data_IF_452308773596
#
_entry.id   IF_452308773596
#
_cell.length_a   1.000
_cell.length_b   1.000
_cell.length_c   1.000
_cell.angle_alpha   90.00
_cell.angle_beta   90.00
_cell.angle_gamma   90.00
#
_symmetry.space_group_name_H-M   'P 1'
#
loop_
_entity.id
_entity.type
_entity.pdbx_description
1 polymer ?
#
# COMPACT_ATOMS: atom_id res chain seq x y z
N UNK A 1 -39.23 18.20 -2.43
CA UNK A 1 -38.48 19.38 -1.80
C UNK A 1 -39.08 20.36 -1.03
N UNK A 2 -40.16 20.09 -0.07
CA UNK A 2 -41.15 20.61 0.88
C UNK A 2 -41.22 19.97 1.97
N UNK A 3 -40.83 20.29 3.29
CA UNK A 3 -41.36 19.88 4.66
C UNK A 3 -40.67 19.72 5.51
N UNK A 4 -38.99 19.96 5.69
CA UNK A 4 -38.34 19.56 6.63
C UNK A 4 -38.51 21.12 7.65
N UNK A 5 -39.01 20.44 8.46
CA UNK A 5 -38.75 21.60 9.67
C UNK A 5 -37.61 22.01 10.24
N UNK A 6 -37.43 23.25 9.72
CA UNK A 6 -36.15 23.70 10.15
C UNK A 6 -35.36 23.45 11.08
N UNK A 7 -36.29 23.41 12.44
CA UNK A 7 -36.28 23.61 13.78
C UNK A 7 -36.41 21.94 14.82
N UNK A 8 -35.06 21.73 15.37
CA UNK A 8 -35.93 20.69 15.93
C UNK A 8 -35.91 21.09 17.25
N UNK A 9 -36.89 21.89 17.95
CA UNK A 9 -37.57 22.16 19.24
C UNK A 9 -38.52 20.93 19.68
N UNK A 10 -37.47 20.83 21.44
CA UNK A 10 -38.72 20.13 22.08
C UNK A 10 -38.89 20.94 23.23
N UNK A 11 -39.84 21.18 23.41
CA UNK A 11 -41.15 21.81 24.06
C UNK A 11 -41.01 20.44 25.47
N UNK A 12 -41.55 20.41 27.03
CA UNK A 12 -42.06 19.67 27.88
C UNK A 12 -43.67 20.49 27.62
N UNK A 13 -43.78 18.95 27.57
CA UNK A 13 -45.36 18.34 26.90
C UNK A 13 -46.55 19.27 26.94
N UNK A 14 -46.24 19.66 28.26
CA UNK A 14 -47.03 20.30 29.34
C UNK A 14 -47.14 21.78 28.87
N UNK A 15 -46.58 22.31 28.75
CA UNK A 15 -46.63 23.96 28.27
C UNK A 15 -48.00 24.51 27.80
N UNK A 16 -48.71 24.78 28.95
CA UNK A 16 -50.44 25.50 28.75
C UNK A 16 -50.27 26.05 27.45
N UNK A 17 -49.20 27.52 26.83
CA UNK A 17 -49.17 27.85 25.99
C UNK A 17 -49.32 27.32 24.58
N UNK A 18 -48.86 26.24 24.82
CA UNK A 18 -48.50 25.29 23.38
C UNK A 18 -49.35 24.29 23.37
N UNK A 19 -49.59 24.17 24.47
CA UNK A 19 -51.46 23.18 23.90
C UNK A 19 -52.64 24.14 23.61
N UNK A 20 -52.42 25.39 23.98
CA UNK A 20 -53.64 26.03 23.18
C UNK A 20 -53.66 26.75 21.83
N UNK A 21 -52.43 27.09 21.42
CA UNK A 21 -51.77 26.93 19.99
C UNK A 21 -52.16 25.88 19.96
N UNK A 22 -51.61 24.45 19.72
CA UNK A 22 -52.65 23.34 19.02
C UNK A 22 -53.78 23.30 18.71
N UNK A 23 -54.62 23.59 19.96
CA UNK A 23 -55.92 23.48 20.06
C UNK A 23 -56.48 24.66 19.10
N UNK A 24 -56.02 25.87 18.52
CA UNK A 24 -56.07 27.10 18.01
C UNK A 24 -56.18 26.38 16.68
N UNK A 25 -54.39 25.80 16.43
CA UNK A 25 -54.48 25.56 15.11
C UNK A 25 -55.27 24.53 14.58
N UNK A 26 -55.34 23.03 15.34
CA UNK A 26 -56.38 22.57 15.03
C UNK A 26 -58.01 22.72 14.39
N UNK A 27 -58.32 23.88 15.43
CA UNK A 27 -59.88 24.39 14.92
C UNK A 27 -59.80 25.43 13.69
N UNK A 28 -58.46 26.44 13.89
CA UNK A 28 -58.42 26.96 12.65
C UNK A 28 -58.05 26.63 11.49
N UNK A 29 -57.68 25.17 11.50
CA UNK A 29 -57.38 24.40 10.25
C UNK A 29 -58.60 23.60 9.50
N UNK A 30 -58.77 23.95 7.97
CA UNK A 30 -60.19 22.79 7.52
C UNK A 30 -59.56 21.55 7.73
N UNK A 31 -58.50 21.09 8.01
CA UNK A 31 -58.28 19.81 7.63
C UNK A 31 -58.89 18.65 8.40
N UNK A 32 -59.59 18.63 9.00
CA UNK A 32 -60.48 17.61 9.53
C UNK A 32 -61.95 18.07 8.90
N UNK A 33 -61.85 18.61 8.30
CA UNK A 33 -63.11 19.27 7.34
C UNK A 33 -63.29 18.90 5.94
N UNK A 34 -62.22 18.33 5.29
CA UNK A 34 -61.45 18.65 3.92
C UNK A 34 -61.83 16.66 4.33
N UNK A 35 -62.97 16.29 3.99
CA UNK A 35 -62.84 14.91 3.74
C UNK A 35 -63.50 14.42 2.78
N UNK A 36 -62.78 14.28 1.90
CA UNK A 36 -63.12 13.88 -0.09
C UNK A 36 -63.91 12.41 0.40
N UNK A 37 -65.65 12.84 -0.18
CA UNK A 37 -66.13 11.59 0.04
C UNK A 37 -65.95 10.62 -0.81
N UNK A 38 -65.16 10.52 -1.92
CA UNK A 38 -64.64 9.50 -2.42
C UNK A 38 -62.59 9.31 -2.60
N UNK A 39 -62.60 9.54 -1.64
CA UNK A 39 -60.75 9.08 -1.06
C UNK A 39 -60.71 7.41 -2.17
N UNK A 40 -60.24 7.78 -3.44
CA UNK A 40 -59.48 6.13 -4.39
C UNK A 40 -58.63 6.19 -3.15
N UNK A 41 -58.84 4.86 -2.69
CA UNK A 41 -57.22 4.41 -2.03
C UNK A 41 -57.56 3.30 -2.86
N UNK A 42 -56.08 3.24 -3.61
CA UNK A 42 -55.89 1.63 -4.29
C UNK A 42 -55.76 0.78 -3.57
N UNK A 43 -56.54 -0.13 -3.26
CA UNK A 43 -56.19 -1.67 -2.66
C UNK A 43 -54.93 -2.49 -3.30
N UNK A 44 -54.22 -2.73 -2.31
CA UNK A 44 -52.80 -3.24 -3.11
C UNK A 44 -53.85 -4.76 -4.02
N UNK A 45 -55.13 -5.27 -4.17
CA UNK A 45 -55.46 -6.65 -4.92
C UNK A 45 -56.05 -6.07 -6.11
N UNK A 46 -56.34 -4.37 -6.56
CA UNK A 46 -56.69 -3.94 -7.44
C UNK A 46 -56.10 -4.03 -8.89
N UNK A 47 -56.82 -4.76 -9.98
CA UNK A 47 -55.99 -4.96 -11.35
C UNK A 47 -54.78 -3.84 -11.37
N UNK A 48 -55.51 -2.50 -11.15
CA UNK A 48 -54.47 -1.51 -11.94
C UNK A 48 -53.64 -1.49 -10.56
N UNK A 49 -53.30 -1.61 -9.47
CA UNK A 49 -52.35 -1.83 -9.06
C UNK A 49 -51.70 -2.26 -9.00
N UNK A 50 -51.72 -4.05 -9.33
CA UNK A 50 -51.24 -5.16 -9.88
C UNK A 50 -50.16 -5.21 -11.05
N UNK A 51 -50.75 -4.56 -12.43
CA UNK A 51 -50.96 -3.53 -13.52
C UNK A 51 -49.56 -3.34 -13.42
N UNK A 52 -49.54 -1.77 -12.60
CA UNK A 52 -48.69 -0.64 -12.33
C UNK A 52 -47.56 -1.39 -11.78
N UNK A 53 -47.36 -2.48 -10.74
CA UNK A 53 -46.41 -2.99 -10.13
C UNK A 53 -45.58 -3.82 -10.87
N UNK A 54 -46.27 -4.70 -11.86
CA UNK A 54 -45.62 -5.40 -13.05
C UNK A 54 -44.77 -4.84 -13.54
N UNK A 55 -45.92 -3.65 -14.48
CA UNK A 55 -44.93 -2.77 -15.30
C UNK A 55 -43.89 -2.34 -14.10
N UNK A 56 -43.71 -1.83 -13.30
CA UNK A 56 -42.39 -1.46 -12.63
C UNK A 56 -41.54 -2.73 -12.08
N UNK A 57 -41.64 -3.33 -11.78
CA UNK A 57 -40.72 -4.68 -11.57
C UNK A 57 -40.40 -4.56 -13.01
N UNK A 58 -40.73 -5.19 -14.44
CA UNK A 58 -40.36 -5.35 -15.70
C UNK A 58 -39.73 -3.82 -16.32
N UNK A 59 -40.30 -2.73 -16.22
CA UNK A 59 -39.40 -1.48 -15.75
C UNK A 59 -37.88 -1.60 -15.02
N UNK A 60 -37.47 -2.07 -14.07
CA UNK A 60 -36.39 -2.35 -12.93
C UNK A 60 -35.92 -2.98 -13.85
N UNK A 61 -34.57 -2.59 -13.61
CA UNK A 61 -33.43 -3.46 -13.78
C UNK A 61 -32.64 -4.41 -12.96
N UNK A 62 -33.16 -4.79 -11.52
CA UNK A 62 -32.90 -5.48 -10.10
C UNK A 62 -33.45 -6.68 -10.78
N UNK A 63 -34.03 -7.24 -11.51
CA UNK A 63 -34.19 -8.60 -11.73
C UNK A 63 -33.27 -9.13 -12.81
N UNK A 64 -32.79 -8.77 -13.55
CA UNK A 64 -31.68 -8.39 -14.73
C UNK A 64 -30.51 -8.54 -13.99
N UNK A 65 -30.06 -7.40 -13.07
CA UNK A 65 -28.81 -7.54 -12.36
C UNK A 65 -28.76 -8.24 -11.40
N UNK A 66 -30.26 -9.00 -10.88
CA UNK A 66 -30.01 -9.52 -9.71
C UNK A 66 -28.72 -11.16 -9.68
N UNK A 67 -29.01 -11.46 -11.19
CA UNK A 67 -28.32 -12.84 -11.29
C UNK A 67 -26.96 -12.22 -11.66
N UNK A 68 -26.17 -11.11 -11.76
CA UNK A 68 -25.25 -10.97 -12.09
C UNK A 68 -24.47 -10.36 -10.52
N UNK A 69 -25.13 -10.17 -9.77
CA UNK A 69 -24.57 -9.57 -8.53
C UNK A 69 -23.57 -10.46 -7.85
N UNK A 70 -23.68 -11.63 -8.06
CA UNK A 70 -23.26 -13.42 -7.37
C UNK A 70 -21.44 -12.51 -8.03
N UNK A 71 -21.37 -12.16 -9.04
CA UNK A 71 -20.08 -11.91 -9.97
C UNK A 71 -19.34 -10.71 -9.25
N UNK A 72 -20.41 -9.71 -8.42
CA UNK A 72 -19.94 -8.56 -7.48
C UNK A 72 -18.68 -8.96 -7.00
N UNK A 73 -17.63 -8.57 -7.10
CA UNK A 73 -16.19 -8.62 -6.27
C UNK A 73 -15.38 -9.84 -6.68
N UNK A 74 -16.02 -10.50 -8.04
CA UNK A 74 -14.98 -11.95 -8.37
C UNK A 74 -13.65 -10.91 -9.50
N UNK A 75 -12.43 -11.46 -8.56
CA UNK A 75 -11.45 -10.89 -9.18
C UNK A 75 -11.13 -9.39 -8.68
N UNK A 76 -11.64 -9.16 -7.64
CA UNK A 76 -11.21 -8.07 -6.62
C UNK A 76 -10.30 -8.32 -5.99
N UNK A 77 -8.78 -8.08 -5.50
CA UNK A 77 -8.48 -8.20 -4.47
C UNK A 77 -7.84 -6.96 -4.10
N UNK A 78 -8.09 -6.18 -2.39
CA UNK A 78 -7.94 -5.50 -2.22
C UNK A 78 -6.27 -5.20 -1.36
N UNK A 79 -5.72 -6.32 -1.12
CA UNK A 79 -4.42 -6.71 -0.63
C UNK A 79 -3.04 -5.68 -1.23
N UNK A 80 -3.17 -5.03 -0.01
CA UNK A 80 -1.73 -3.80 -1.30
C UNK A 80 -2.40 -2.76 -1.83
N UNK A 81 -3.49 -2.96 -1.90
CA UNK A 81 -4.39 -1.09 -1.59
C UNK A 81 -4.01 0.00 -1.14
N UNK A 82 -3.73 0.72 -1.25
CA UNK A 82 -3.02 2.14 -0.15
C UNK A 82 -4.57 2.41 0.84
N UNK A 83 -6.01 2.00 0.18
CA UNK A 83 -6.84 2.31 1.24
C UNK A 83 -6.32 0.90 2.79
N UNK A 84 -6.26 -0.30 1.82
CA UNK A 84 -6.15 -1.52 2.84
C UNK A 84 -5.29 -1.21 3.47
N UNK A 85 -4.18 -0.87 2.92
CA UNK A 85 -2.82 -0.74 3.78
C UNK A 85 -3.01 0.38 4.56
N UNK A 86 -3.70 1.32 4.43
CA UNK A 86 -3.82 2.71 5.41
C UNK A 86 -4.79 1.94 6.64
N UNK A 87 -5.56 1.46 6.08
CA UNK A 87 -6.57 0.71 7.35
C UNK A 87 -5.58 -0.13 8.01
N UNK A 88 -4.82 -1.45 7.41
CA UNK A 88 -4.08 -2.20 7.90
C UNK A 88 -3.16 -1.20 9.26
N UNK A 89 -2.48 -0.38 8.86
CA UNK A 89 -1.62 0.23 9.71
C UNK A 89 -2.79 1.22 10.70
N UNK A 90 -3.64 1.64 10.91
CA UNK A 90 -4.37 2.51 11.36
C UNK A 90 -4.78 1.34 12.52
N UNK A 91 -5.27 -0.23 12.34
CA UNK A 91 -5.56 -1.09 12.74
C UNK A 91 -4.43 -1.79 14.29
N UNK A 92 -3.36 -1.69 13.22
CA UNK A 92 -1.79 -1.86 14.03
C UNK A 92 -1.83 -0.57 15.07
N UNK A 93 -1.94 0.38 15.05
CA UNK A 93 -1.78 1.78 15.73
C UNK A 93 -3.06 1.38 16.88
N UNK A 94 -4.21 0.90 16.10
CA UNK A 94 -5.49 0.54 17.55
C UNK A 94 -5.16 -0.42 18.67
N UNK A 95 -3.67 -1.33 18.07
CA UNK A 95 -3.88 -2.75 18.79
C UNK A 95 -3.21 -2.38 20.27
N UNK A 96 -3.84 -2.31 21.16
CA UNK A 96 -3.18 -2.23 22.42
C UNK A 96 -2.06 -2.72 22.56
N UNK A 97 -1.55 -4.28 22.13
CA UNK A 97 -1.33 -5.07 23.02
C UNK A 97 0.52 -4.87 22.19
N UNK A 98 -0.03 -4.29 20.71
CA UNK A 98 0.95 -4.03 19.88
C UNK A 98 1.68 -2.96 20.29
N UNK A 99 1.06 -1.84 21.16
CA UNK A 99 1.34 -0.65 21.39
C UNK A 99 1.81 -0.50 22.80
N UNK A 100 1.46 -1.90 23.77
CA UNK A 100 1.97 -2.00 25.29
C UNK A 100 3.34 -2.58 25.35
N UNK A 101 4.20 -2.79 24.62
CA UNK A 101 5.26 -4.10 24.34
C UNK A 101 6.34 -3.37 26.05
N UNK A 102 6.68 -4.09 26.60
CA UNK A 102 7.88 -4.22 27.29
C UNK A 102 8.85 -3.39 26.75
N UNK A 103 9.81 -2.43 27.39
CA UNK A 103 10.89 -1.92 26.67
C UNK A 103 12.24 -2.91 25.88
N UNK A 104 12.21 -4.07 26.93
CA UNK A 104 12.93 -5.50 26.43
C UNK A 104 12.73 -5.75 25.09
N UNK A 105 11.71 -5.76 24.49
CA UNK A 105 10.96 -6.54 23.53
C UNK A 105 11.52 -5.95 22.37
N UNK A 106 11.55 -4.66 22.02
CA UNK A 106 12.25 -3.67 21.46
C UNK A 106 13.73 -3.18 21.65
N UNK A 107 14.53 -4.02 21.26
CA UNK A 107 16.06 -3.55 20.72
C UNK A 107 16.20 -2.65 20.11
N UNK A 108 17.49 -1.87 20.68
CA UNK A 108 17.90 -0.69 20.18
C UNK A 108 18.26 -1.14 18.58
N UNK A 109 18.05 -0.56 17.64
CA UNK A 109 18.76 -1.01 16.19
C UNK A 109 19.23 0.38 15.71
N UNK A 110 20.52 0.17 15.60
CA UNK A 110 20.80 1.53 14.87
C UNK A 110 20.51 1.81 13.79
N UNK A 111 20.16 3.07 13.06
CA UNK A 111 20.12 2.79 11.62
C UNK A 111 21.46 3.50 10.88
N UNK A 112 21.51 2.40 10.15
CA UNK A 112 23.00 2.39 9.64
C UNK A 112 23.46 3.35 8.41
N UNK A 113 21.72 3.83 8.35
CA UNK A 113 21.84 4.76 6.85
C UNK A 113 21.88 6.61 7.43
N UNK A 114 21.45 6.37 8.94
CA UNK A 114 21.49 7.87 9.36
C UNK A 114 22.30 8.89 9.09
N UNK A 115 22.36 10.15 8.63
CA UNK A 115 23.44 11.11 8.10
C UNK A 115 24.47 11.11 8.89
N UNK A 116 24.14 11.25 10.21
CA UNK A 116 25.96 10.98 11.04
C UNK A 116 26.69 10.29 10.73
N UNK A 117 25.93 8.46 10.54
CA UNK A 117 26.96 7.31 10.25
C UNK A 117 27.72 7.38 9.03
N UNK A 118 26.51 7.73 7.79
CA UNK A 118 27.31 8.01 6.81
C UNK A 118 28.44 8.93 6.85
N UNK A 119 27.99 10.32 6.94
CA UNK A 119 29.38 11.30 7.19
C UNK A 119 30.52 10.67 8.22
N UNK A 120 30.26 9.97 9.17
CA UNK A 120 31.77 9.68 9.85
C UNK A 120 31.89 8.61 8.94
N UNK A 121 31.62 7.43 8.19
CA UNK A 121 31.97 6.61 7.54
C UNK A 121 32.84 7.32 6.11
N UNK A 122 32.17 7.98 6.02
CA UNK A 122 32.74 8.83 4.83
C UNK A 122 34.01 9.59 5.18
N UNK A 123 34.06 10.32 6.14
CA UNK A 123 35.29 11.12 6.88
C UNK A 123 35.97 10.01 7.15
N UNK A 124 36.08 8.66 7.68
CA UNK A 124 36.92 7.97 7.90
C UNK A 124 37.66 7.17 6.76
N UNK A 125 36.53 7.13 5.68
CA UNK A 125 37.50 6.59 4.39
C UNK A 125 38.86 7.91 3.89
N UNK A 126 38.10 8.82 3.89
CA UNK A 126 38.92 10.25 3.65
C UNK A 126 40.32 10.15 4.46
N UNK A 127 40.35 10.39 5.85
CA UNK A 127 41.18 9.92 6.65
C UNK A 127 42.06 9.00 6.27
N UNK A 128 41.75 8.07 5.59
CA UNK A 128 42.41 6.65 5.79
C UNK A 128 43.29 6.84 4.92
N UNK A 129 44.93 7.14 5.44
CA UNK A 129 46.26 6.97 4.30
C UNK A 129 46.23 5.77 3.40
N UNK A 130 45.71 4.88 3.94
CA UNK A 130 45.97 3.47 3.04
C UNK A 130 45.11 3.77 1.88
N UNK A 131 43.95 4.24 2.13
CA UNK A 131 42.84 4.65 0.80
C UNK A 131 43.55 5.70 0.30
N UNK A 132 44.15 6.44 1.03
CA UNK A 132 44.83 7.83 0.09
C UNK A 132 45.90 7.34 -0.91
N UNK A 133 46.69 6.08 -0.80
CA UNK A 133 48.15 5.85 -1.18
C UNK A 133 47.60 4.60 -2.41
N UNK A 134 46.40 3.92 -2.13
CA UNK A 134 46.09 2.51 -2.33
C UNK A 134 46.67 2.47 -4.68
N UNK A 135 45.80 3.66 -4.80
CA UNK A 135 46.00 4.24 -6.36
C UNK A 135 47.38 3.98 -6.95
N UNK A 136 48.21 4.86 -5.77
CA UNK A 136 49.66 5.12 -6.18
C UNK A 136 50.51 3.87 -5.62
N UNK A 137 49.96 3.19 -4.65
CA UNK A 137 50.63 1.56 -4.55
C UNK A 137 50.48 0.79 -6.03
N UNK A 138 49.02 1.06 -6.36
CA UNK A 138 48.66 0.04 -7.38
C UNK A 138 49.15 0.67 -8.89
N UNK A 139 49.67 1.83 -9.01
CA UNK A 139 50.37 2.27 -10.23
C UNK A 139 51.33 1.91 -10.31
N UNK A 140 52.34 1.45 -9.05
CA UNK A 140 53.58 0.55 -9.20
C UNK A 140 53.60 -0.76 -9.38
N UNK A 141 52.88 -1.23 -8.93
CA UNK A 141 52.47 -2.36 -9.07
C UNK A 141 52.52 -3.01 -10.88
N UNK A 142 51.77 -2.05 -11.28
CA UNK A 142 51.03 -1.97 -12.52
C UNK A 142 52.31 -1.53 -13.26
N UNK A 143 53.11 -2.35 -13.76
CA UNK A 143 54.45 -2.60 -14.44
C UNK A 143 53.77 -2.96 -16.25
N UNK A 144 54.10 -1.71 -17.00
CA UNK A 144 53.17 -2.46 -18.43
C UNK A 144 55.00 -2.80 -19.59
N UNK A 145 55.17 -4.00 -19.23
CA UNK A 145 56.44 -4.02 -19.67
C UNK A 145 55.97 -4.68 -21.09
N UNK A 146 56.94 -4.35 -22.50
CA UNK A 146 56.24 -5.14 -23.32
C UNK A 146 57.07 -6.46 -23.64
N UNK A 147 55.75 -7.01 -24.09
CA UNK A 147 56.70 -8.51 -23.75
C UNK A 147 57.56 -8.68 -24.79
N UNK A 148 57.49 -8.51 -25.55
CA UNK A 148 58.34 -8.44 -26.69
C UNK A 148 59.98 -7.55 -27.22
N UNK A 149 59.64 -7.44 -25.36
CA UNK A 149 61.49 -6.63 -25.39
C UNK A 149 62.44 -7.84 -24.86
N UNK A 150 63.36 -7.52 -26.11
CA UNK A 150 64.45 -8.45 -26.61
C UNK A 150 64.91 -9.42 -25.15
N UNK A 151 65.32 -8.63 -24.20
CA UNK A 151 65.83 -8.80 -22.65
C UNK A 151 64.93 -10.04 -22.18
N UNK A 152 63.75 -9.48 -22.16
CA UNK A 152 62.85 -10.87 -21.50
C UNK A 152 62.70 -11.48 -22.66
N UNK A 153 62.83 -11.99 -23.76
CA UNK A 153 62.57 -12.56 -24.61
C UNK A 153 63.54 -13.76 -24.03
N UNK A 154 64.70 -13.33 -24.05
CA UNK A 154 66.00 -13.85 -24.07
C UNK A 154 65.94 -14.90 -22.54
N UNK A 155 65.30 -14.26 -21.52
CA UNK A 155 65.37 -14.80 -20.32
C UNK A 155 63.93 -15.25 -20.22
N UNK A 156 62.97 -15.63 -20.90
CA UNK A 156 62.36 -16.81 -21.03
C UNK A 156 62.68 -17.85 -21.59
N UNK A 157 63.48 -18.14 -23.12
CA UNK A 157 64.29 -19.11 -23.58
C UNK A 157 65.43 -19.60 -22.43
N UNK A 158 65.95 -18.64 -21.89
CA UNK A 158 67.30 -19.38 -21.26
C UNK A 158 66.57 -19.83 -19.85
N UNK A 159 65.14 -19.39 -19.33
CA UNK A 159 64.71 -20.13 -18.09
C UNK A 159 64.25 -21.67 -18.77
N UNK A 160 63.87 -21.40 -20.21
CA UNK A 160 63.26 -23.13 -20.74
C UNK A 160 64.66 -23.86 -21.00
N UNK A 161 65.48 -23.19 -21.32
CA UNK A 161 67.06 -23.80 -21.69
C UNK A 161 67.49 -24.31 -20.37
N UNK A 162 67.79 -23.59 -19.35
CA UNK A 162 68.39 -24.03 -17.97
C UNK A 162 67.24 -24.64 -16.87
N UNK A 163 66.58 -25.15 -17.36
CA UNK A 163 65.37 -25.67 -16.80
C UNK A 163 65.48 -27.33 -16.55
N UNK A 164 66.08 -27.98 -14.88
CA UNK A 164 66.88 -28.82 -14.91
C UNK A 164 65.92 -30.25 -15.16
N UNK A 165 64.37 -29.78 -14.88
CA UNK A 165 63.21 -30.14 -14.59
C UNK A 165 63.14 -30.76 -16.25
N UNK A 166 63.21 -29.79 -17.48
CA UNK A 166 62.50 -30.04 -18.77
C UNK A 166 63.61 -31.24 -19.26
N UNK A 167 65.14 -30.65 -19.17
CA UNK A 167 66.46 -31.81 -18.57
C UNK A 167 65.95 -33.23 -18.78
N UNK A 168 65.59 -33.05 -17.49
CA UNK A 168 65.55 -34.70 -16.91
C UNK A 168 64.08 -35.04 -18.04
N UNK A 169 63.55 -34.72 -17.97
CA UNK A 169 61.75 -34.78 -18.37
C UNK A 169 62.44 -35.47 -20.20
N UNK A 170 63.41 -34.74 -20.92
CA UNK A 170 63.50 -34.65 -22.23
C UNK A 170 64.41 -36.33 -21.89
N UNK A 171 65.35 -36.57 -21.37
CA UNK A 171 66.13 -37.58 -21.24
C UNK A 171 65.13 -39.09 -21.04
N UNK A 172 64.58 -39.09 -19.87
CA UNK A 172 63.09 -39.98 -19.66
C UNK A 172 62.35 -40.17 -20.73
N UNK A 173 62.09 -39.22 -21.48
CA UNK A 173 61.25 -39.73 -22.86
C UNK A 173 62.23 -40.09 -24.09
N UNK A 174 63.65 -39.85 -24.19
CA UNK A 174 64.56 -40.40 -25.07
C UNK A 174 64.92 -42.00 -24.35
N UNK A 175 64.69 -42.21 -23.20
CA UNK A 175 65.00 -43.81 -22.72
C UNK A 175 63.49 -44.42 -23.03
N UNK A 176 62.62 -43.68 -23.53
CA UNK A 176 61.14 -44.94 -23.61
C UNK A 176 61.63 -45.18 -25.24
#
# INVERSE_FOLDING_TARGET
VHGELKTKYSSPVDMLSILGARNCQKLVSDIDYRNYLHQWTCLPDQNDVIHAKKTYELQSDLAYKSDLEWLKGVGWNTLGSLESEKNKKASEILNERIYRQHPDTIKFTSIPDSMEVVLAKENSKHRSDRLYREAWDKDKTQVHIMPDTPEIVLSRINLVNLSDKLYKLGLEELRR
#
